data_IF_263751234111
#
_entry.id   IF_263751234111
#
_cell.length_a   1.000
_cell.length_b   1.000
_cell.length_c   1.000
_cell.angle_alpha   90.00
_cell.angle_beta   90.00
_cell.angle_gamma   90.00
#
_symmetry.space_group_name_H-M   'P 1'
#
loop_
_entity.id
_entity.type
_entity.pdbx_description
1 polymer ?
#
# COMPACT_ATOMS: atom_id res chain seq x y z
N UNK A 1 7.80 1.28 -11.95
CA UNK A 1 6.87 0.47 -12.14
C UNK A 1 5.76 -0.13 -12.74
N UNK A 2 5.79 -1.02 -13.83
CA UNK A 2 5.12 -1.71 -14.13
C UNK A 2 3.44 -1.83 -13.71
N UNK A 3 2.47 -1.63 -14.91
CA UNK A 3 1.04 -1.61 -14.22
C UNK A 3 0.72 -2.98 -13.52
N UNK A 4 0.99 -4.17 -13.76
CA UNK A 4 0.77 -5.32 -12.86
C UNK A 4 1.64 -5.55 -11.77
N UNK A 5 2.94 -4.90 -11.46
CA UNK A 5 3.57 -4.53 -10.31
C UNK A 5 2.82 -3.98 -9.37
N UNK A 6 2.24 -2.69 -9.75
CA UNK A 6 1.30 -1.45 -8.97
C UNK A 6 -0.06 -2.55 -8.56
N UNK A 7 -0.61 -3.24 -9.45
CA UNK A 7 -1.79 -4.07 -9.61
C UNK A 7 -1.68 -5.31 -7.71
N UNK A 8 -0.05 -5.89 -7.88
CA UNK A 8 0.30 -7.05 -7.17
C UNK A 8 0.81 -5.82 -5.65
N UNK A 9 1.18 -5.60 -5.75
CA UNK A 9 1.77 -3.80 -4.26
C UNK A 9 0.61 -3.49 -3.55
N UNK A 10 -0.48 -3.37 -4.66
CA UNK A 10 -1.93 -2.87 -3.83
C UNK A 10 -2.57 -3.95 -3.10
N UNK A 11 -2.85 -5.32 -3.66
CA UNK A 11 -2.96 -6.90 -2.90
C UNK A 11 -2.73 -6.87 -2.09
N UNK A 12 -1.02 -6.97 -2.15
CA UNK A 12 0.00 -7.20 -0.97
C UNK A 12 -0.10 -6.30 0.14
N UNK A 13 -1.15 -4.70 -0.34
CA UNK A 13 -0.68 -3.87 0.78
C UNK A 13 -1.50 -4.07 1.98
N UNK A 14 -3.31 -4.39 1.39
CA UNK A 14 -4.30 -4.77 2.44
C UNK A 14 -4.07 -6.07 3.49
N UNK A 15 -2.73 -6.61 3.44
CA UNK A 15 -2.18 -7.78 4.11
C UNK A 15 -3.04 -8.83 4.59
N UNK A 16 -3.16 -9.16 5.44
CA UNK A 16 -4.39 -10.58 5.90
C UNK A 16 -5.28 -10.35 5.50
N UNK A 17 -6.06 -9.04 5.53
CA UNK A 17 -7.51 -8.75 5.70
C UNK A 17 -7.95 -9.14 4.11
N UNK A 18 -7.09 -9.23 3.13
CA UNK A 18 -6.37 -8.87 1.97
C UNK A 18 -8.06 -8.02 1.08
N UNK A 19 -8.10 -8.62 -0.62
CA UNK A 19 -8.47 -7.19 -1.15
C UNK A 19 -9.49 -7.85 -1.68
N UNK A 20 -10.75 -7.24 -1.89
CA UNK A 20 -12.30 -7.88 -2.83
C UNK A 20 -11.63 -7.03 -4.33
N UNK A 21 -11.92 -7.40 -5.29
CA UNK A 21 -12.48 -7.02 -6.55
C UNK A 21 -13.02 -5.36 -7.02
N UNK A 22 -14.14 -5.46 -5.94
CA UNK A 22 -14.38 -3.90 -5.90
C UNK A 22 -13.75 -3.01 -5.09
N UNK A 23 -12.83 -3.49 -4.47
CA UNK A 23 -11.99 -1.73 -3.26
C UNK A 23 -10.92 -2.22 -4.28
N UNK A 24 -10.41 -3.19 -4.85
CA UNK A 24 -9.20 -2.72 -5.79
C UNK A 24 -9.42 -1.95 -6.70
N UNK A 25 -10.26 -1.95 -7.60
CA UNK A 25 -10.64 -1.12 -8.45
C UNK A 25 -10.57 0.64 -8.08
N UNK A 26 -11.36 0.80 -6.51
CA UNK A 26 -11.30 2.05 -6.16
C UNK A 26 -9.67 2.41 -5.60
N UNK A 27 -9.28 1.44 -4.99
CA UNK A 27 -7.99 1.70 -4.90
C UNK A 27 -6.37 2.00 -6.01
N UNK A 28 -6.91 1.52 -7.13
CA UNK A 28 -6.00 2.09 -8.09
C UNK A 28 -6.62 3.02 -8.86
N UNK A 29 -7.80 3.28 -9.02
CA UNK A 29 -8.43 4.26 -9.06
C UNK A 29 -7.65 5.94 -8.54
N UNK A 30 -7.98 5.66 -7.09
CA UNK A 30 -7.85 6.79 -6.25
C UNK A 30 -6.36 6.80 -5.64
N UNK A 31 -5.18 6.08 -6.71
CA UNK A 31 -3.85 5.78 -6.19
C UNK A 31 -3.34 7.28 -6.62
N UNK A 32 -1.96 7.33 -6.06
CA UNK A 32 -1.12 8.62 -6.41
C UNK A 32 0.55 8.12 -6.52
N UNK A 33 0.68 8.14 -6.98
CA UNK A 33 0.82 8.66 -8.21
C UNK A 33 -0.70 7.80 -9.32
N UNK A 34 -1.12 8.14 -10.64
CA UNK A 34 -2.01 7.91 -11.27
C UNK A 34 -1.61 6.91 -11.63
N UNK A 35 -2.57 5.58 -11.98
CA UNK A 35 -2.33 4.27 -12.67
C UNK A 35 -2.60 4.12 -13.81
N UNK A 36 -1.29 3.82 -14.29
CA UNK A 36 -0.72 4.24 -15.72
C UNK A 36 -1.88 3.59 -17.07
N UNK A 37 -3.25 2.55 -16.47
CA UNK A 37 -3.79 2.11 -17.64
C UNK A 37 -5.47 2.41 -17.30
N UNK A 38 -6.03 2.83 -18.01
CA UNK A 38 -7.68 3.12 -18.09
C UNK A 38 -8.18 1.45 -17.28
N UNK A 39 -8.95 1.51 -16.46
CA UNK A 39 -10.01 1.44 -15.65
C UNK A 39 -11.20 0.41 -16.61
N UNK A 40 -11.55 0.52 -17.97
CA UNK A 40 -12.10 -0.37 -18.47
C UNK A 40 -12.34 -1.58 -18.24
N UNK A 41 -13.82 -1.96 -18.69
CA UNK A 41 -13.83 -3.62 -18.22
C UNK A 41 -12.96 -5.06 -19.39
N UNK A 42 -12.13 -4.35 -20.28
CA UNK A 42 -11.60 -5.35 -20.86
C UNK A 42 -9.99 -5.42 -20.56
N UNK A 43 -9.82 -3.77 -19.82
CA UNK A 43 -7.96 -3.86 -18.62
C UNK A 43 -8.78 -4.87 -17.25
N UNK A 44 -10.10 -3.97 -16.76
CA UNK A 44 -10.20 -5.08 -15.45
C UNK A 44 -10.23 -6.43 -15.47
N UNK A 45 -10.60 -7.17 -16.52
CA UNK A 45 -10.59 -8.74 -16.98
C UNK A 45 -9.26 -8.80 -17.05
N UNK A 46 -8.32 -8.26 -18.10
CA UNK A 46 -6.99 -8.19 -18.33
C UNK A 46 -5.85 -8.60 -16.63
N UNK A 47 -6.13 -7.46 -15.53
CA UNK A 47 -5.51 -7.44 -14.69
C UNK A 47 -6.33 -8.78 -14.23
N UNK A 48 -7.33 -9.07 -13.84
CA UNK A 48 -7.85 -10.23 -13.15
C UNK A 48 -6.97 -11.57 -13.68
N UNK A 49 -7.48 -11.78 -15.19
CA UNK A 49 -6.98 -13.02 -15.24
C UNK A 49 -5.11 -12.84 -15.01
N UNK A 50 -4.62 -12.11 -14.68
CA UNK A 50 -3.20 -12.00 -14.55
C UNK A 50 -3.10 -12.48 -12.90
N UNK A 51 -3.76 -11.64 -12.14
CA UNK A 51 -3.71 -11.84 -10.92
C UNK A 51 -4.31 -13.71 -10.60
N UNK A 52 -5.36 -14.03 -11.26
CA UNK A 52 -5.62 -15.59 -10.88
C UNK A 52 -4.51 -16.43 -11.36
N UNK A 53 -3.78 -15.61 -12.41
CA UNK A 53 -2.75 -17.08 -13.03
C UNK A 53 -1.36 -16.71 -11.87
N UNK A 54 -1.16 -15.57 -11.21
CA UNK A 54 -0.19 -15.75 -10.25
C UNK A 54 0.15 -16.76 -9.04
N UNK A 55 0.79 -17.42 -9.07
CA UNK A 55 1.17 -18.47 -8.09
C UNK A 55 0.99 -17.75 -6.80
N UNK A 56 2.00 -16.65 -6.59
CA UNK A 56 2.26 -15.92 -5.38
C UNK A 56 0.92 -15.38 -4.42
N UNK A 57 0.04 -15.40 -5.25
CA UNK A 57 -1.15 -14.71 -4.56
C UNK A 57 -2.20 -15.91 -4.37
N UNK A 58 -1.02 -17.43 -4.38
CA UNK A 58 -2.74 -18.50 -4.18
C UNK A 58 -2.11 -19.29 -3.03
N UNK A 59 -1.32 -19.03 -2.36
CA UNK A 59 -0.73 -19.58 -1.32
C UNK A 59 -1.39 -20.04 0.11
N UNK A 60 -2.57 -19.08 0.20
CA UNK A 60 -4.00 -19.28 1.16
C UNK A 60 -5.07 -19.02 0.57
N UNK A 61 -5.85 -19.51 -0.14
CA UNK A 61 -7.24 -19.73 -0.20
C UNK A 61 -7.79 -19.00 -1.41
N UNK A 62 -6.95 -19.54 -3.05
CA UNK A 62 -7.30 -19.65 -3.94
C UNK A 62 -7.58 -20.84 -4.39
N UNK A 63 -8.83 -21.49 -4.18
CA UNK A 63 -9.68 -22.40 -4.89
C UNK A 63 -10.16 -21.86 -5.78
N UNK A 64 -9.85 -20.86 -6.41
CA UNK A 64 -11.03 -20.83 -7.76
C UNK A 64 -10.62 -21.95 -8.87
N UNK A 65 -11.01 -22.78 -9.20
CA UNK A 65 -11.33 -23.32 -9.73
C UNK A 65 -11.53 -22.81 -11.49
N UNK A 66 -11.72 -22.08 -11.60
CA UNK A 66 -12.24 -21.07 -12.79
C UNK A 66 -11.10 -20.61 -13.64
N UNK A 67 -10.85 -21.46 -14.56
CA UNK A 67 -9.91 -21.36 -15.81
C UNK A 67 -10.99 -20.54 -16.73
N UNK A 68 -10.15 -19.24 -16.65
CA UNK A 68 -10.82 -18.21 -17.72
C UNK A 68 -11.25 -18.65 -19.39
N UNK A 69 -12.04 -18.57 -19.97
CA UNK A 69 -12.13 -18.97 -21.50
C UNK A 69 -13.33 -17.74 -21.87
N UNK A 70 -13.04 -16.87 -22.17
CA UNK A 70 -13.80 -15.68 -22.97
C UNK A 70 -14.49 -14.22 -21.68
N UNK A 71 -14.78 -12.99 -23.13
CA UNK A 71 -15.31 -12.22 -22.41
C UNK A 71 -16.64 -11.56 -21.71
N UNK A 72 -17.58 -13.12 -21.54
CA UNK A 72 -18.69 -12.92 -20.61
C UNK A 72 -18.35 -12.91 -19.57
N UNK A 73 -17.17 -13.60 -18.48
CA UNK A 73 -16.90 -13.91 -17.42
C UNK A 73 -16.88 -13.40 -16.52
N UNK A 74 -16.40 -11.86 -16.61
CA UNK A 74 -16.26 -11.03 -15.42
C UNK A 74 -17.84 -10.48 -14.86
N UNK A 75 -18.98 -10.57 -15.64
CA UNK A 75 -20.24 -10.86 -15.08
C UNK A 75 -20.45 -11.86 -14.14
N UNK A 76 -20.46 -13.01 -14.61
CA UNK A 76 -20.32 -14.15 -13.82
C UNK A 76 -19.49 -14.39 -12.43
N UNK A 77 -18.48 -13.99 -12.70
CA UNK A 77 -17.82 -13.89 -11.17
C UNK A 77 -18.29 -12.90 -10.18
N UNK A 78 -18.26 -11.85 -10.90
CA UNK A 78 -19.40 -10.88 -9.86
C UNK A 78 -20.05 -11.52 -9.20
N UNK A 79 -21.93 -12.08 -10.32
CA UNK A 79 -22.34 -12.66 -9.73
C UNK A 79 -22.51 -14.14 -8.85
N UNK A 80 -21.78 -14.76 -8.89
CA UNK A 80 -21.19 -16.02 -8.25
C UNK A 80 -20.61 -15.56 -6.87
N UNK A 81 -19.60 -14.89 -6.90
CA UNK A 81 -18.79 -14.41 -5.69
C UNK A 81 -18.80 -13.37 -5.05
N UNK A 82 -19.46 -12.15 -6.08
CA UNK A 82 -20.02 -10.79 -5.69
C UNK A 82 -18.49 -10.16 -4.44
N UNK A 83 -18.78 -9.63 -3.52
CA UNK A 83 -18.25 -9.11 -2.66
C UNK A 83 -17.63 -10.42 -1.29
N UNK A 84 -17.64 -11.46 -1.79
CA UNK A 84 -17.32 -12.34 -0.77
C UNK A 84 -16.15 -12.75 -1.19
N UNK A 85 -15.16 -12.86 -2.51
CA UNK A 85 -14.01 -13.08 -3.25
C UNK A 85 -12.83 -11.93 -3.00
N UNK A 86 -12.12 -12.48 -2.34
CA UNK A 86 -11.22 -11.64 -1.37
C UNK A 86 -9.53 -12.10 -2.12
N UNK A 87 -8.51 -11.02 -2.38
CA UNK A 87 -7.78 -11.83 -3.07
C UNK A 87 -6.75 -11.31 -1.68
N UNK A 88 -5.82 -11.83 -1.18
CA UNK A 88 -4.41 -12.20 -0.09
C UNK A 88 -3.41 -12.71 -0.98
N UNK A 89 -2.45 -11.72 -0.91
CA UNK A 89 -1.17 -11.86 -1.03
C UNK A 89 -0.24 -12.74 -0.18
N UNK A 90 0.60 -13.96 -1.12
CA UNK A 90 1.14 -14.71 0.18
C UNK A 90 2.01 -13.67 1.45
N UNK A 91 2.95 -14.46 2.66
CA UNK A 91 3.63 -13.76 3.35
C UNK A 91 4.78 -13.06 2.52
N UNK A 92 5.37 -13.91 1.77
CA UNK A 92 6.91 -13.58 1.36
C UNK A 92 6.62 -12.35 0.27
N UNK A 93 5.11 -12.14 -0.55
CA UNK A 93 5.13 -10.93 -1.47
C UNK A 93 4.71 -9.65 -0.35
N UNK A 94 3.65 -9.79 0.59
CA UNK A 94 3.57 -8.95 1.42
C UNK A 94 4.63 -8.26 2.17
N UNK A 95 5.43 -9.08 2.42
CA UNK A 95 6.97 -9.06 2.93
C UNK A 95 7.72 -7.66 2.04
N UNK A 96 8.09 -8.50 1.02
CA UNK A 96 8.49 -7.20 -0.30
C UNK A 96 7.84 -6.89 -0.70
N UNK A 97 6.98 -6.61 -0.66
CA UNK A 97 6.03 -5.19 -1.19
C UNK A 97 6.37 -3.93 0.05
N UNK A 98 6.38 -4.28 1.58
CA UNK A 98 6.43 -3.37 2.50
C UNK A 98 7.80 -2.79 2.12
N UNK A 99 9.06 -4.07 1.99
CA UNK A 99 10.32 -3.37 2.16
C UNK A 99 11.03 -2.59 0.82
N UNK A 100 10.61 -2.87 -0.03
CA UNK A 100 10.74 -2.57 -1.24
C UNK A 100 12.27 -2.85 -2.21
N UNK A 101 11.73 -2.75 -3.82
CA UNK A 101 13.12 -3.51 -4.27
C UNK A 101 14.59 -3.07 -3.64
N UNK A 102 14.52 -1.64 -3.35
CA UNK A 102 15.82 -1.47 -2.81
C UNK A 102 16.52 -2.05 -1.53
N UNK A 103 16.02 -2.37 -1.20
CA UNK A 103 16.16 -3.22 0.28
C UNK A 103 16.65 -4.69 0.37
N UNK A 104 17.15 -5.12 1.14
CA UNK A 104 17.15 -6.35 1.25
C UNK A 104 16.28 -7.54 1.15
N UNK A 105 15.65 -8.07 0.85
CA UNK A 105 15.06 -9.40 0.65
C UNK A 105 15.04 -10.18 1.78
N UNK A 106 15.71 -10.14 2.58
CA UNK A 106 16.12 -11.42 3.69
C UNK A 106 16.52 -10.70 4.94
N UNK A 107 15.81 -9.29 5.20
CA UNK A 107 15.95 -8.49 6.45
C UNK A 107 15.40 -9.09 7.54
N UNK A 108 16.06 -9.38 8.84
CA UNK A 108 15.38 -9.98 9.96
C UNK A 108 14.42 -8.89 10.65
N UNK A 109 13.61 -9.16 10.39
CA UNK A 109 12.58 -8.10 11.18
C UNK A 109 11.86 -8.80 12.42
N UNK A 110 11.61 -8.34 13.67
CA UNK A 110 10.75 -9.05 14.69
C UNK A 110 9.28 -8.79 13.73
N UNK A 111 9.24 -9.74 15.14
CA UNK A 111 7.21 -9.91 14.62
C UNK A 111 6.59 -8.79 14.74
N UNK A 112 7.20 -7.97 15.84
CA UNK A 112 6.51 -7.12 16.12
C UNK A 112 6.92 -5.41 15.56
N UNK A 113 7.89 -5.36 14.91
CA UNK A 113 8.73 -4.33 13.75
C UNK A 113 7.79 -4.70 12.98
N UNK A 114 7.50 -5.54 12.42
CA UNK A 114 6.63 -6.33 10.82
C UNK A 114 5.27 -5.77 11.03
N UNK A 115 4.42 -5.80 12.09
CA UNK A 115 3.12 -5.53 12.43
C UNK A 115 3.03 -4.53 12.60
N UNK A 116 3.95 -3.50 12.98
CA UNK A 116 3.42 -2.06 12.78
C UNK A 116 4.37 -1.58 11.75
N UNK A 117 5.10 -2.11 10.24
CA UNK A 117 5.50 -1.98 9.16
C UNK A 117 4.15 -2.19 8.11
N UNK A 118 3.70 -3.44 8.52
CA UNK A 118 2.05 -3.62 7.80
C UNK A 118 1.43 -2.75 8.13
N UNK A 119 1.31 -2.51 9.14
CA UNK A 119 -0.02 -1.16 10.06
C UNK A 119 -0.02 0.08 9.17
N UNK A 120 1.71 0.65 8.63
CA UNK A 120 2.07 1.73 8.07
C UNK A 120 2.08 1.84 6.65
N UNK A 121 1.80 0.28 5.91
CA UNK A 121 1.75 -0.21 4.62
C UNK A 121 0.55 -0.15 4.23
N UNK A 122 -0.30 0.01 5.10
CA UNK A 122 -1.91 0.15 4.86
C UNK A 122 -2.75 1.46 4.28
N UNK A 123 -1.39 2.37 5.05
CA UNK A 123 -1.66 3.72 5.19
C UNK A 123 -1.45 4.27 4.33
N UNK A 124 -1.08 3.70 2.91
CA UNK A 124 0.30 4.27 1.71
C UNK A 124 0.30 5.99 1.77
N UNK A 125 0.01 6.67 1.04
CA UNK A 125 0.24 7.87 1.00
C UNK A 125 -0.54 8.83 2.20
N UNK A 126 -1.46 8.26 2.71
CA UNK A 126 -2.26 8.84 3.76
C UNK A 126 -1.31 8.50 5.39
N UNK A 127 -0.20 7.68 5.43
CA UNK A 127 0.37 7.47 6.28
C UNK A 127 -0.02 7.27 7.59
N UNK A 128 0.60 6.83 8.44
CA UNK A 128 -0.46 6.21 10.05
C UNK A 128 0.09 6.99 11.11
N UNK A 129 -0.68 8.16 11.52
CA UNK A 129 -0.54 8.64 13.27
C UNK A 129 -0.10 7.58 13.92
N UNK A 130 1.53 8.12 14.37
CA UNK A 130 2.01 7.61 15.71
C UNK A 130 0.93 8.36 16.94
N UNK A 131 -0.38 7.27 17.36
CA UNK A 131 -0.97 7.49 18.30
C UNK A 131 0.19 7.28 20.03
N UNK A 132 0.00 8.05 20.99
CA UNK A 132 0.24 8.40 22.16
C UNK A 132 1.20 7.00 22.41
N UNK A 133 0.89 5.81 21.99
CA UNK A 133 1.19 4.64 22.44
C UNK A 133 2.46 4.69 22.66
N UNK A 134 3.63 4.57 23.66
CA UNK A 134 5.02 4.45 23.90
C UNK A 134 5.82 3.22 23.14
N UNK A 135 4.79 1.89 22.87
CA UNK A 135 5.11 0.77 22.27
C UNK A 135 5.05 0.88 20.61
N UNK A 136 4.56 2.17 19.78
CA UNK A 136 4.74 2.25 18.40
C UNK A 136 6.07 3.10 18.50
N UNK A 137 6.36 3.80 19.46
CA UNK A 137 7.84 4.83 19.28
C UNK A 137 8.95 3.69 19.85
N UNK A 138 9.14 2.67 20.30
CA UNK A 138 9.94 1.61 20.36
C UNK A 138 9.88 0.25 19.33
N UNK A 139 8.83 0.50 18.72
CA UNK A 139 9.12 -0.83 17.71
C UNK A 139 9.18 0.03 16.56
N UNK A 140 8.75 0.87 15.71
CA UNK A 140 9.53 2.00 15.14
C UNK A 140 11.18 2.02 14.81
N UNK A 141 11.81 1.52 16.04
CA UNK A 141 13.21 2.08 15.95
C UNK A 141 14.12 1.50 15.22
N UNK A 142 13.68 -0.15 14.68
CA UNK A 142 14.21 -0.83 14.23
C UNK A 142 14.21 -0.31 12.35
N UNK A 143 12.16 -0.05 12.21
CA UNK A 143 12.30 0.07 10.82
C UNK A 143 12.73 1.58 10.76
N UNK A 144 13.39 2.82 11.43
CA UNK A 144 13.81 3.88 10.89
C UNK A 144 15.19 2.89 10.96
N UNK A 145 15.91 2.45 11.50
CA UNK A 145 17.60 1.79 11.19
C UNK A 145 17.86 1.10 10.07
N UNK A 146 16.81 0.31 9.15
CA UNK A 146 16.60 -0.10 8.46
C UNK A 146 16.17 0.59 6.98
N UNK A 147 16.19 2.07 7.31
CA UNK A 147 15.20 3.08 6.26
C UNK A 147 13.87 2.69 5.11
N UNK A 148 12.94 1.99 6.75
CA UNK A 148 11.40 1.47 5.67
C UNK A 148 10.84 2.51 5.66
N UNK A 149 10.66 3.31 7.09
CA UNK A 149 9.36 4.71 7.27
C UNK A 149 10.68 5.78 7.55
N UNK A 150 9.65 6.63 7.32
CA UNK A 150 9.85 8.41 6.84
C UNK A 150 9.12 8.50 8.14
N UNK A 151 9.56 10.01 8.80
CA UNK A 151 8.28 10.57 9.82
C UNK A 151 8.68 12.04 9.66
N UNK A 152 7.45 12.57 9.68
CA UNK A 152 6.86 14.10 9.28
C UNK A 152 5.83 14.18 10.61
N UNK A 153 6.53 15.51 11.02
CA UNK A 153 5.37 16.55 11.91
C UNK A 153 4.04 17.00 11.19
N UNK A 154 3.18 16.04 12.23
CA UNK A 154 1.59 16.27 11.86
C UNK A 154 1.18 17.11 12.76
N UNK A 155 0.44 18.20 12.17
CA UNK A 155 -0.45 19.03 13.22
C UNK A 155 -1.74 18.82 13.05
N UNK A 156 -2.45 17.99 13.44
CA UNK A 156 -4.34 18.11 13.34
C UNK A 156 -4.64 18.92 14.07
N UNK A 157 -5.58 20.80 13.91
CA UNK A 157 -6.65 21.10 14.69
C UNK A 157 -7.71 20.31 15.01
N UNK A 158 -8.33 20.56 16.45
CA UNK A 158 -9.04 19.95 17.24
C UNK A 158 -10.21 20.81 17.40
N UNK A 159 -11.46 20.46 17.02
CA UNK A 159 -12.91 20.95 16.60
C UNK A 159 -12.72 22.08 18.04
N UNK A 160 -11.97 21.69 19.56
CA UNK A 160 -11.94 22.72 20.10
C UNK A 160 -11.67 24.23 19.92
N UNK A 161 -10.50 24.20 18.70
CA UNK A 161 -9.70 24.90 17.98
C UNK A 161 -8.38 24.79 18.56
N UNK A 162 -7.93 23.79 19.41
CA UNK A 162 -6.67 23.79 20.15
C UNK A 162 -5.90 22.76 18.54
N UNK A 163 -4.62 22.90 18.76
CA UNK A 163 -3.58 22.12 17.77
C UNK A 163 -2.98 21.31 18.66
N UNK A 164 -3.05 19.58 18.11
CA UNK A 164 -2.30 18.54 18.54
C UNK A 164 -1.00 18.36 17.35
N UNK A 165 0.15 18.26 18.07
CA UNK A 165 1.52 17.87 17.71
C UNK A 165 1.32 16.27 17.44
N UNK A 166 1.67 15.72 16.70
CA UNK A 166 1.86 14.21 16.42
C UNK A 166 2.81 14.38 15.48
N UNK A 167 3.31 12.38 14.88
CA UNK A 167 4.19 12.12 14.37
C UNK A 167 3.61 11.38 13.34
N UNK A 168 3.12 11.43 12.00
CA UNK A 168 3.27 10.47 10.81
C UNK A 168 4.41 9.88 10.64
N UNK A 169 4.07 8.70 10.15
CA UNK A 169 4.59 7.48 9.97
C UNK A 169 3.98 7.50 8.45
N UNK A 170 5.32 7.03 7.56
CA UNK A 170 5.32 6.94 6.11
C UNK A 170 5.98 6.21 5.69
N UNK A 171 5.87 4.77 4.56
CA UNK A 171 6.82 4.35 3.89
C UNK A 171 7.63 4.80 3.05
N UNK A 172 9.08 4.90 3.28
CA UNK A 172 9.99 5.70 2.90
C UNK A 172 9.66 5.29 1.08
N UNK A 173 9.24 3.67 0.38
CA UNK A 173 9.03 3.67 -0.55
C UNK A 173 8.16 4.70 -1.71
N UNK A 174 7.07 5.20 -0.54
CA UNK A 174 5.84 6.00 -1.40
C UNK A 174 6.40 7.43 -1.07
N UNK A 175 7.40 7.68 -0.48
CA UNK A 175 7.14 8.95 -0.43
C UNK A 175 9.05 9.06 0.07
N UNK A 176 9.29 9.83 -1.02
CA UNK A 176 10.80 10.40 -1.04
C UNK A 176 10.56 11.89 -0.54
N UNK A 177 11.90 11.99 0.09
CA UNK A 177 11.37 13.20 1.25
C UNK A 177 11.05 13.97 0.77
N UNK A 178 9.82 14.99 1.12
CA UNK A 178 9.98 16.23 1.11
C UNK A 178 10.50 16.84 1.55
N UNK A 179 11.01 16.84 2.15
CA UNK A 179 12.47 18.06 2.94
C UNK A 179 13.04 18.64 2.52
N UNK A 180 13.51 18.18 1.16
CA UNK A 180 14.29 18.68 0.20
C UNK A 180 13.21 19.59 -0.92
N UNK A 181 12.16 19.80 -0.47
CA UNK A 181 11.52 20.78 -1.45
C UNK A 181 10.91 21.85 -0.94
N UNK A 182 11.16 21.63 0.88
CA UNK A 182 10.96 22.85 1.69
C UNK A 182 11.77 23.54 1.41
N UNK A 183 13.10 23.30 1.24
CA UNK A 183 14.48 24.13 0.90
C UNK A 183 14.24 25.10 -0.39
N UNK A 184 14.14 24.12 -1.40
CA UNK A 184 13.89 24.67 -2.95
C UNK A 184 12.78 25.70 -2.85
N UNK A 185 11.43 25.42 -2.27
CA UNK A 185 10.74 26.88 -2.07
C UNK A 185 10.87 27.99 -1.00
N UNK A 186 11.61 27.67 -0.62
CA UNK A 186 12.25 28.57 0.77
C UNK A 186 13.63 29.50 -0.73
N UNK A 187 13.93 29.00 -1.40
CA UNK A 187 15.53 29.44 -1.78
C UNK A 187 14.58 30.38 -2.87
N UNK A 188 13.42 29.63 -3.58
CA UNK A 188 12.68 30.44 -4.65
C UNK A 188 11.76 32.15 -4.27
N UNK A 189 11.28 32.09 -2.76
CA UNK A 189 10.45 32.96 -2.32
C UNK A 189 11.50 34.37 -1.91
N UNK A 190 13.35 33.68 -1.67
CA UNK A 190 14.25 35.02 -1.17
C UNK A 190 15.04 35.48 -2.00
N UNK A 191 15.02 34.91 -3.49
CA UNK A 191 15.86 35.30 -4.76
C UNK A 191 14.83 35.88 -5.22
N UNK A 192 13.58 36.48 -5.46
CA UNK A 192 12.79 37.30 -6.25
C UNK A 192 11.96 38.34 -5.24
N UNK A 193 12.80 39.14 -4.40
CA UNK A 193 12.38 40.19 -3.84
C UNK A 193 13.73 41.51 -3.51
#
# INVERSE_FOLDING_TARGET
>A
MDALSIVVDEVALEGLDGITIPSLWIRLQDRKPEFPLKLDDYTKGFIWRSLASNVDLTENKFRCNVCFNDNNDDITITIRYGRTLVVVASQSLRFRTLIGSENDPELKLSNESYCVLERVGRGRWQGEIQNACKLMHYLRKSLVKHELITMQSYVRRLKTGYQQHSILLLLKRFHFNRSVWFLFCTFIYFFVT
#
